data_IF_769358124381
#
_entry.id   IF_769358124381
#
_cell.length_a   1.000
_cell.length_b   1.000
_cell.length_c   1.000
_cell.angle_alpha   90.00
_cell.angle_beta   90.00
_cell.angle_gamma   90.00
#
_symmetry.space_group_name_H-M   'P 1'
#
loop_
_entity.id
_entity.type
_entity.pdbx_description
1 polymer ?
#
# COMPACT_ATOMS: atom_id res chain seq x y z
N UNK A 1 12.19 15.45 -19.13
CA UNK A 1 11.04 15.30 -19.48
C UNK A 1 10.67 13.78 -19.84
N UNK A 2 11.36 12.80 -18.53
CA UNK A 2 11.01 11.30 -18.32
C UNK A 2 10.38 10.72 -17.53
N UNK A 3 9.61 11.36 -17.02
CA UNK A 3 8.28 10.85 -15.83
C UNK A 3 7.48 11.93 -15.45
N UNK A 4 6.45 11.32 -16.70
CA UNK A 4 4.72 11.61 -16.91
C UNK A 4 3.68 10.37 -17.10
N UNK A 5 2.55 10.24 -16.16
CA UNK A 5 2.25 8.65 -16.17
C UNK A 5 1.36 8.46 -17.61
N UNK A 6 1.22 9.30 -18.19
CA UNK A 6 0.36 9.61 -19.57
C UNK A 6 0.58 8.54 -20.72
N UNK A 7 -0.53 7.77 -21.16
CA UNK A 7 0.27 6.78 -22.22
C UNK A 7 0.31 7.70 -23.80
N UNK A 8 -0.29 8.93 -23.99
CA UNK A 8 0.32 9.60 -25.31
C UNK A 8 0.41 11.01 -24.44
N UNK A 9 1.33 11.73 -25.46
CA UNK A 9 2.32 13.50 -25.24
C UNK A 9 0.76 14.27 -24.71
N UNK A 10 -0.50 14.30 -25.88
CA UNK A 10 -1.58 15.02 -26.28
C UNK A 10 -1.92 14.71 -24.33
N UNK A 11 -2.42 13.67 -23.96
CA UNK A 11 -2.94 13.82 -22.43
C UNK A 11 -2.37 14.67 -21.52
N UNK A 12 -0.85 14.40 -21.48
CA UNK A 12 0.05 14.67 -19.98
C UNK A 12 -0.02 16.10 -20.66
N UNK A 13 -0.09 16.92 -21.43
CA UNK A 13 -0.58 18.41 -21.57
C UNK A 13 -1.56 18.64 -21.19
N UNK A 14 -2.93 18.24 -22.23
CA UNK A 14 -4.23 18.56 -21.40
C UNK A 14 -4.41 18.54 -19.42
N UNK A 15 -3.40 17.49 -19.02
CA UNK A 15 -3.72 17.40 -17.41
C UNK A 15 -2.99 18.30 -16.66
N UNK A 16 -1.70 18.49 -17.34
CA UNK A 16 -1.00 19.92 -16.96
C UNK A 16 -1.16 20.61 -17.48
N UNK A 17 -1.92 21.48 -18.32
CA UNK A 17 -3.03 22.50 -18.43
C UNK A 17 -3.84 22.78 -16.93
N UNK A 18 -4.85 21.71 -17.38
CA UNK A 18 -6.26 21.42 -16.25
C UNK A 18 -5.36 21.75 -14.86
N UNK A 19 -4.27 21.12 -14.79
CA UNK A 19 -3.35 21.13 -13.08
C UNK A 19 -3.36 23.26 -13.29
N UNK A 20 -2.77 23.26 -14.02
CA UNK A 20 -2.46 24.80 -14.00
C UNK A 20 -3.48 26.06 -13.57
N UNK A 21 -4.72 25.21 -14.63
CA UNK A 21 -5.86 26.44 -14.10
C UNK A 21 -6.25 25.66 -12.93
N UNK A 22 -6.81 24.76 -12.32
CA UNK A 22 -6.96 24.70 -11.21
C UNK A 22 -6.31 25.45 -9.93
N UNK A 23 -4.82 24.74 -9.88
CA UNK A 23 -4.03 25.37 -9.08
C UNK A 23 -4.00 26.91 -9.08
N UNK A 24 -4.32 27.88 -9.94
CA UNK A 24 -4.02 29.25 -10.27
C UNK A 24 -5.76 29.71 -9.49
N UNK A 25 -6.69 29.24 -9.64
CA UNK A 25 -8.41 29.53 -9.33
C UNK A 25 -8.18 29.12 -8.01
N UNK A 26 -7.26 28.57 -6.68
CA UNK A 26 -7.40 27.91 -5.59
C UNK A 26 -6.46 29.05 -5.30
N UNK A 27 -5.67 29.22 -5.66
CA UNK A 27 -4.32 30.60 -5.30
C UNK A 27 -5.13 32.04 -5.45
N UNK A 28 -6.10 32.08 -6.54
CA UNK A 28 -6.95 33.45 -6.38
C UNK A 28 -7.92 33.61 -5.15
N UNK A 29 -8.82 32.23 -5.04
CA UNK A 29 -9.77 32.33 -3.97
C UNK A 29 -8.76 32.10 -2.17
N UNK A 30 -7.58 31.71 -2.47
CA UNK A 30 -6.85 31.96 -1.15
C UNK A 30 -6.50 33.20 -1.05
N UNK A 31 -6.01 33.80 -1.82
CA UNK A 31 -6.19 35.53 -1.67
C UNK A 31 -7.14 36.29 -1.31
N UNK A 32 -7.98 36.32 -2.28
CA UNK A 32 -9.50 36.82 -1.72
C UNK A 32 -9.68 36.73 -0.26
N UNK A 33 -9.49 35.40 0.04
CA UNK A 33 -9.37 34.93 1.75
C UNK A 33 -8.56 35.75 2.63
N UNK A 34 -7.71 36.21 1.90
CA UNK A 34 -6.22 36.43 3.29
C UNK A 34 -5.48 35.11 3.58
N UNK A 35 -5.52 34.05 2.92
CA UNK A 35 -4.41 33.46 3.31
C UNK A 35 -3.71 32.90 2.63
N UNK A 36 -2.90 33.97 1.36
CA UNK A 36 -1.89 33.66 0.60
C UNK A 36 -1.80 35.49 -0.13
N UNK A 37 -0.83 35.48 -0.16
CA UNK A 37 -0.64 36.95 -1.02
C UNK A 37 0.03 36.46 -2.44
N UNK A 38 -1.26 37.17 -3.52
CA UNK A 38 -1.26 36.84 -4.78
C UNK A 38 -0.05 36.67 -5.64
N UNK A 39 1.41 37.47 -4.79
CA UNK A 39 2.50 37.68 -5.06
C UNK A 39 3.69 36.74 -4.51
N UNK A 40 3.37 35.94 -3.64
CA UNK A 40 4.12 35.10 -2.74
C UNK A 40 3.55 33.97 -3.94
N UNK A 41 5.54 33.43 -4.10
CA UNK A 41 5.46 31.99 -5.29
C UNK A 41 6.51 30.99 -4.34
N UNK A 42 6.17 31.39 -2.86
CA UNK A 42 7.09 30.12 -2.28
C UNK A 42 5.90 28.33 -1.84
N UNK A 43 6.31 28.00 -2.90
CA UNK A 43 5.58 26.59 -2.57
C UNK A 43 5.16 25.95 -1.53
N UNK A 44 5.72 26.33 -0.44
CA UNK A 44 5.34 25.94 0.61
C UNK A 44 4.46 26.92 1.56
N UNK A 45 4.37 28.30 1.35
CA UNK A 45 2.76 29.14 1.73
C UNK A 45 1.80 28.75 0.80
N UNK A 46 1.95 28.24 -0.17
CA UNK A 46 0.98 28.05 -1.25
C UNK A 46 0.37 26.59 -0.23
N UNK A 47 0.63 25.78 -0.37
CA UNK A 47 0.28 24.44 0.34
C UNK A 47 -0.18 24.47 1.74
N UNK A 48 0.40 25.63 2.51
CA UNK A 48 -0.32 25.96 3.76
C UNK A 48 -1.53 26.54 3.43
N UNK A 49 -1.85 27.42 2.56
CA UNK A 49 -2.92 28.45 2.21
C UNK A 49 -3.87 27.30 1.65
N UNK A 50 -3.71 26.76 0.63
CA UNK A 50 -4.78 25.47 0.12
C UNK A 50 -4.90 24.71 0.79
N UNK A 51 -4.42 24.16 2.05
CA UNK A 51 -5.11 23.67 2.71
C UNK A 51 -5.99 23.90 3.61
N UNK A 52 -5.78 25.17 4.06
CA UNK A 52 -6.55 26.14 5.04
C UNK A 52 -7.95 26.41 4.15
N UNK A 53 -7.63 26.89 2.94
CA UNK A 53 -8.65 26.62 1.72
C UNK A 53 -9.64 25.88 1.39
N UNK A 54 -9.43 24.65 1.35
CA UNK A 54 -10.23 23.37 1.68
C UNK A 54 -10.86 23.35 2.99
N UNK A 55 -10.09 23.22 4.14
CA UNK A 55 -10.89 23.32 6.15
C UNK A 55 -11.58 24.26 5.62
N UNK A 56 -11.71 25.51 5.43
CA UNK A 56 -12.67 26.54 5.37
C UNK A 56 -14.04 26.85 4.30
N UNK A 57 -13.68 26.02 2.97
CA UNK A 57 -14.52 26.13 2.00
C UNK A 57 -15.39 24.55 1.91
N UNK A 58 -14.57 23.67 2.02
CA UNK A 58 -15.39 22.40 2.02
C UNK A 58 -16.24 21.92 3.48
N UNK A 59 -17.33 21.73 3.14
CA UNK A 59 -17.85 20.33 4.30
C UNK A 59 -17.86 19.09 4.28
N UNK A 60 -17.00 18.70 5.10
CA UNK A 60 -16.83 16.81 5.10
C UNK A 60 -18.17 16.67 5.97
N UNK A 61 -19.17 15.77 5.13
CA UNK A 61 -20.00 14.87 5.60
C UNK A 61 -19.67 14.37 6.47
N UNK A 62 -20.37 14.61 7.52
CA UNK A 62 -20.02 13.56 9.43
C UNK A 62 -20.90 12.64 8.56
N UNK A 63 -20.49 11.22 8.92
CA UNK A 63 -21.14 10.29 8.42
C UNK A 63 -21.82 9.52 10.54
N UNK A 64 -22.61 8.97 9.61
CA UNK A 64 -23.61 8.36 11.15
C UNK A 64 -23.68 7.98 11.50
N UNK A 65 -24.01 6.84 12.56
CA UNK A 65 -23.63 5.48 13.04
C UNK A 65 -23.91 4.50 11.82
N UNK A 66 -25.45 4.89 11.09
CA UNK A 66 -25.20 3.99 10.41
C UNK A 66 -25.04 3.88 9.07
N UNK A 67 -24.31 4.79 8.53
CA UNK A 67 -23.31 4.92 7.33
C UNK A 67 -22.10 4.05 8.12
N UNK A 68 -21.76 4.46 9.22
CA UNK A 68 -20.38 3.97 10.24
C UNK A 68 -20.36 1.81 10.05
N UNK A 69 -21.48 1.36 10.56
CA UNK A 69 -22.23 0.27 10.88
C UNK A 69 -21.83 -0.39 9.50
N UNK A 70 -22.75 0.30 8.15
CA UNK A 70 -22.91 -0.47 6.81
C UNK A 70 -21.46 -0.15 6.29
N UNK A 71 -20.47 0.20 6.47
CA UNK A 71 -19.33 0.59 6.08
C UNK A 71 -18.41 -0.88 6.59
N UNK A 72 -18.43 -0.48 7.78
CA UNK A 72 -17.68 -1.64 9.13
C UNK A 72 -18.83 -3.27 8.55
N UNK A 73 -19.76 -3.46 8.47
CA UNK A 73 -20.13 -5.17 7.76
C UNK A 73 -19.62 -5.24 6.56
N UNK A 74 -19.60 -4.01 5.55
CA UNK A 74 -19.63 -4.38 4.43
C UNK A 74 -17.97 -4.72 4.33
N UNK A 75 -17.26 -4.32 4.91
CA UNK A 75 -15.58 -4.21 5.41
C UNK A 75 -14.91 -4.62 6.29
N UNK A 76 -15.52 -5.83 7.32
CA UNK A 76 -15.42 -6.21 8.09
C UNK A 76 -13.43 -6.83 7.76
N UNK A 77 -13.30 -7.26 6.61
CA UNK A 77 -11.68 -7.96 6.52
C UNK A 77 -10.71 -6.63 6.97
N UNK A 78 -11.16 -5.56 6.74
CA UNK A 78 -10.25 -4.27 7.11
C UNK A 78 -10.43 -4.06 8.28
N UNK A 79 -11.01 -4.61 9.31
CA UNK A 79 -11.08 -4.18 10.65
C UNK A 79 -10.97 -5.39 11.35
N UNK A 80 -9.87 -6.24 10.59
CA UNK A 80 -9.45 -6.86 12.20
C UNK A 80 -7.70 -7.42 12.16
N UNK A 81 -7.56 -7.83 13.28
CA UNK A 81 -6.46 -7.89 13.42
C UNK A 81 -5.78 -9.12 12.04
N UNK A 82 -4.26 -8.59 11.99
CA UNK A 82 -4.14 -9.86 11.14
C UNK A 82 -3.82 -11.00 11.68
N UNK A 83 -3.80 -12.09 11.11
CA UNK A 83 -3.74 -13.80 11.55
C UNK A 83 -2.24 -14.03 12.39
N UNK A 84 -2.72 -13.93 13.43
CA UNK A 84 -0.87 -14.59 14.55
C UNK A 84 -0.97 -16.29 14.21
N UNK A 85 0.43 -16.93 13.88
CA UNK A 85 0.53 -17.58 13.37
C UNK A 85 2.52 -18.24 14.11
N UNK A 86 2.10 -19.30 14.80
CA UNK A 86 3.42 -19.86 15.50
C UNK A 86 3.41 -21.25 14.32
N UNK A 87 4.41 -21.36 13.40
CA UNK A 87 5.11 -22.07 12.39
C UNK A 87 6.47 -22.22 12.47
N UNK A 88 6.32 -24.03 12.22
CA UNK A 88 8.01 -24.65 12.60
C UNK A 88 8.18 -24.50 10.77
N UNK A 89 9.51 -24.51 10.47
CA UNK A 89 10.16 -24.46 9.39
C UNK A 89 11.27 -25.85 9.05
N UNK A 90 11.30 -26.16 7.76
CA UNK A 90 12.68 -27.34 7.34
C UNK A 90 12.69 -26.47 6.13
N UNK A 91 14.00 -25.92 6.28
CA UNK A 91 15.21 -25.51 5.57
C UNK A 91 15.87 -26.33 4.57
N UNK A 92 15.71 -26.62 3.57
CA UNK A 92 16.85 -27.20 2.06
C UNK A 92 17.90 -26.56 1.56
N UNK A 93 18.74 -26.47 1.62
CA UNK A 93 19.73 -25.65 1.04
C UNK A 93 20.41 -25.97 -0.29
N UNK A 94 20.48 -24.88 -1.28
CA UNK A 94 20.75 -25.12 -2.87
C UNK A 94 22.21 -25.08 -2.61
N UNK A 95 23.14 -25.48 -3.39
CA UNK A 95 24.40 -24.96 -3.67
C UNK A 95 24.71 -24.02 -5.10
N UNK A 96 23.45 -23.34 -5.22
CA UNK A 96 23.97 -21.89 -6.00
C UNK A 96 23.30 -22.12 -7.63
N UNK A 97 23.46 -23.56 -8.11
CA UNK A 97 22.73 -23.53 -9.47
C UNK A 97 21.56 -24.49 -9.64
N UNK A 98 21.19 -25.54 -8.93
CA UNK A 98 20.18 -26.59 -9.25
C UNK A 98 19.25 -26.72 -8.06
N UNK A 99 17.78 -26.30 -8.06
CA UNK A 99 16.89 -26.63 -6.93
C UNK A 99 16.17 -27.98 -7.56
N UNK A 100 16.20 -28.26 -8.63
CA UNK A 100 15.52 -29.37 -8.60
C UNK A 100 15.65 -30.72 -8.03
N UNK A 101 16.82 -30.69 -7.14
CA UNK A 101 16.78 -32.15 -6.42
C UNK A 101 16.02 -31.64 -5.04
N UNK A 102 16.43 -30.26 -4.35
CA UNK A 102 15.75 -29.87 -3.23
C UNK A 102 14.39 -29.78 -3.50
N UNK A 103 13.76 -29.18 -4.50
CA UNK A 103 12.54 -29.61 -4.93
C UNK A 103 12.07 -30.63 -4.47
N UNK A 104 12.31 -31.86 -5.35
CA UNK A 104 11.97 -33.36 -5.52
C UNK A 104 11.85 -33.53 -3.62
N UNK A 105 13.27 -33.18 -3.13
CA UNK A 105 13.00 -33.37 -1.63
C UNK A 105 11.80 -33.02 -0.74
N UNK A 106 11.73 -31.49 -1.21
CA UNK A 106 10.79 -30.86 -0.22
C UNK A 106 9.02 -31.45 -0.53
N UNK A 107 9.21 -31.87 -2.00
CA UNK A 107 7.75 -32.78 -1.82
C UNK A 107 7.30 -33.89 -1.84
N UNK A 108 8.19 -34.84 -1.27
CA UNK A 108 8.89 -35.48 -0.67
C UNK A 108 8.20 -35.83 0.85
N UNK A 109 8.97 -34.86 1.36
CA UNK A 109 8.71 -34.41 2.18
C UNK A 109 7.42 -34.24 3.28
N UNK A 110 6.86 -33.21 1.78
CA UNK A 110 5.27 -32.84 2.36
C UNK A 110 4.33 -33.73 1.80
N UNK A 111 4.79 -34.55 1.07
CA UNK A 111 3.82 -36.25 1.12
C UNK A 111 3.61 -37.02 2.48
N UNK A 112 5.46 -36.93 2.86
CA UNK A 112 5.03 -37.70 4.36
C UNK A 112 4.37 -36.96 5.44
N UNK A 113 4.30 -35.28 5.28
CA UNK A 113 3.85 -34.59 6.19
C UNK A 113 1.96 -34.81 5.78
N UNK A 114 1.98 -34.91 4.92
CA UNK A 114 0.53 -35.08 4.50
C UNK A 114 -0.53 -36.13 5.38
N UNK A 115 0.32 -37.25 5.55
CA UNK A 115 -0.02 -38.26 5.69
C UNK A 115 0.47 -38.59 7.21
N UNK A 116 1.52 -37.97 8.52
CA UNK A 116 2.02 -37.99 8.84
C UNK A 116 3.22 -36.81 9.53
N UNK A 117 1.67 -35.82 10.34
CA UNK A 117 2.18 -34.57 10.42
C UNK A 117 2.85 -34.80 11.68
N UNK A 118 3.06 -35.34 12.51
CA UNK A 118 3.96 -36.11 13.92
C UNK A 118 5.13 -35.86 13.23
N UNK A 119 5.31 -36.40 12.16
CA UNK A 119 7.05 -37.05 11.64
C UNK A 119 7.84 -35.64 11.47
N UNK A 120 6.97 -34.53 11.60
CA UNK A 120 7.96 -33.03 11.09
C UNK A 120 9.10 -32.62 12.45
N UNK A 121 9.06 -33.00 13.74
CA UNK A 121 10.45 -32.89 14.52
C UNK A 121 11.58 -33.79 13.85
N UNK A 122 11.24 -34.60 13.73
CA UNK A 122 12.23 -35.83 13.08
C UNK A 122 12.60 -35.29 11.75
N UNK A 123 11.52 -35.25 10.95
CA UNK A 123 12.04 -34.90 9.38
C UNK A 123 12.93 -33.47 9.32
N UNK A 124 12.95 -32.35 9.80
CA UNK A 124 13.21 -31.09 10.26
C UNK A 124 14.61 -31.59 10.85
N UNK A 125 15.03 -32.22 11.83
CA UNK A 125 15.62 -32.67 12.53
C UNK A 125 17.26 -33.25 11.36
N UNK A 126 16.38 -34.20 10.41
CA UNK A 126 17.06 -34.54 9.73
C UNK A 126 17.71 -34.30 8.19
N UNK A 127 16.58 -33.04 7.85
CA UNK A 127 16.89 -32.92 6.42
C UNK A 127 17.01 -31.05 6.30
N UNK A 128 16.68 -30.05 7.87
CA UNK A 128 17.12 -29.04 8.17
C UNK A 128 18.07 -28.43 8.40
N UNK A 129 18.45 -27.33 7.26
CA UNK A 129 19.76 -27.00 7.32
C UNK A 129 19.80 -25.32 7.93
N UNK A 130 18.77 -25.04 8.29
CA UNK A 130 18.15 -24.08 9.39
C UNK A 130 19.19 -24.19 11.05
N UNK A 131 19.70 -23.42 11.76
CA UNK A 131 20.12 -23.57 12.65
C UNK A 131 18.92 -23.01 13.98
N UNK A 132 18.18 -22.56 13.70
CA UNK A 132 16.95 -22.08 14.68
C UNK A 132 16.29 -23.07 15.47
#
# INVERSE_FOLDING_TARGET
>A
MQHHPAPAREQALTAAVEALIVRELLRQRASQLGLLDHRDDDPEAEERALASLIERETSSPVADEEALRRYYEANRAKFRTPALFEASHILLATAGTDRTEARALALKLIEVLNSSPEAFATLAAAHSACSS
#
